data_IF_623099386847
#
_entry.id   IF_623099386847
#
_cell.length_a   1.000
_cell.length_b   1.000
_cell.length_c   1.000
_cell.angle_alpha   90.00
_cell.angle_beta   90.00
_cell.angle_gamma   90.00
#
_symmetry.space_group_name_H-M   'P 1'
#
loop_
_entity.id
_entity.type
_entity.pdbx_description
1 polymer ?
#
# COMPACT_ATOMS: atom_id res chain seq x y z
N UNK A 1 -1.26 36.07 -11.05
CA UNK A 1 -0.44 35.60 -9.86
C UNK A 1 0.12 34.14 -9.59
N UNK A 2 0.54 33.43 -9.54
CA UNK A 2 0.84 31.91 -9.47
C UNK A 2 0.86 31.56 -8.07
N UNK A 3 0.15 31.25 -7.13
CA UNK A 3 -0.21 30.46 -6.06
C UNK A 3 -0.15 29.37 -5.60
N UNK A 4 1.38 29.08 -5.66
CA UNK A 4 1.73 27.26 -4.89
C UNK A 4 0.56 26.93 -4.03
N UNK A 5 -0.36 25.67 -4.67
CA UNK A 5 -1.06 25.22 -3.94
C UNK A 5 -0.18 24.06 -2.86
N UNK A 6 0.55 24.76 -1.49
CA UNK A 6 0.93 23.48 -0.92
C UNK A 6 -0.21 22.72 -0.60
N UNK A 7 0.14 21.13 -1.10
CA UNK A 7 0.21 19.72 -0.66
C UNK A 7 -0.31 19.65 0.78
N UNK A 8 -0.92 19.80 1.63
CA UNK A 8 -0.27 19.74 3.12
C UNK A 8 -0.73 18.39 2.85
N UNK A 9 0.21 17.27 3.36
CA UNK A 9 0.12 15.94 3.72
C UNK A 9 0.61 16.20 5.33
N UNK A 10 -0.67 15.55 5.92
CA UNK A 10 -0.60 15.00 7.41
C UNK A 10 -0.66 13.83 7.44
N UNK A 11 0.43 13.65 7.33
CA UNK A 11 0.94 11.70 7.27
C UNK A 11 0.89 11.69 9.18
N UNK A 12 -0.17 10.63 9.54
CA UNK A 12 0.87 10.19 11.45
C UNK A 12 0.73 9.10 10.94
N UNK A 13 1.62 8.35 11.50
CA UNK A 13 2.68 7.32 10.69
C UNK A 13 2.59 6.55 12.59
N UNK A 14 1.74 5.53 12.64
CA UNK A 14 2.08 4.63 13.91
C UNK A 14 2.86 3.50 14.07
N UNK A 15 3.62 3.24 15.04
CA UNK A 15 4.66 2.17 15.60
C UNK A 15 4.67 1.03 14.86
N UNK A 16 5.62 0.60 14.36
CA UNK A 16 6.03 -1.04 13.67
C UNK A 16 5.59 -1.76 14.59
N UNK A 17 5.11 -2.95 14.62
CA UNK A 17 4.72 -3.88 15.31
C UNK A 17 5.31 -4.68 14.40
N UNK A 18 6.07 -5.65 15.17
CA UNK A 18 6.11 -6.99 14.62
C UNK A 18 5.20 -7.91 14.95
N UNK A 19 4.73 -8.89 13.86
CA UNK A 19 3.87 -9.29 14.05
C UNK A 19 4.02 -10.78 13.25
N UNK A 20 3.67 -12.30 14.02
CA UNK A 20 3.80 -13.15 12.98
C UNK A 20 2.77 -12.97 11.99
N UNK A 21 3.07 -13.08 10.31
CA UNK A 21 2.08 -13.02 9.46
C UNK A 21 2.40 -14.39 8.66
N UNK A 22 1.73 -15.12 8.14
CA UNK A 22 1.13 -15.94 7.45
C UNK A 22 1.15 -16.16 6.30
N UNK A 23 1.94 -16.50 5.21
CA UNK A 23 2.07 -16.25 3.77
C UNK A 23 1.17 -17.27 3.01
N UNK A 24 -0.17 -16.95 3.05
CA UNK A 24 -1.60 -18.09 2.27
C UNK A 24 -0.34 -18.28 0.57
N UNK A 25 -0.61 -17.28 -0.43
CA UNK A 25 0.05 -17.57 -1.46
C UNK A 25 0.75 -16.29 -2.12
N UNK A 26 1.65 -16.83 -3.06
CA UNK A 26 2.30 -15.64 -3.77
C UNK A 26 2.16 -16.00 -4.94
N UNK A 27 1.96 -14.57 -5.98
CA UNK A 27 1.85 -14.49 -7.52
C UNK A 27 1.96 -13.31 -8.02
N UNK A 28 3.42 -13.84 -9.39
CA UNK A 28 3.60 -12.30 -10.26
C UNK A 28 2.36 -11.79 -10.77
N UNK A 29 2.24 -10.67 -10.67
CA UNK A 29 1.90 -10.18 -11.97
C UNK A 29 2.21 -9.79 -13.57
N UNK A 30 0.85 -9.75 -14.23
CA UNK A 30 1.58 -9.57 -15.73
C UNK A 30 2.33 -8.40 -16.10
N UNK A 31 2.80 -7.06 -15.04
CA UNK A 31 3.20 -6.01 -15.27
C UNK A 31 4.50 -6.46 -14.27
N UNK A 32 4.95 -7.84 -14.26
CA UNK A 32 6.27 -8.29 -13.29
C UNK A 32 6.10 -7.65 -11.79
N UNK A 33 5.18 -7.08 -10.91
CA UNK A 33 5.14 -6.62 -9.66
C UNK A 33 4.70 -8.38 -8.42
N UNK A 34 5.29 -8.32 -7.78
CA UNK A 34 5.35 -9.41 -7.22
C UNK A 34 4.13 -9.30 -6.04
N UNK A 35 3.02 -10.23 -6.24
CA UNK A 35 1.65 -9.90 -4.90
C UNK A 35 1.97 -11.01 -3.78
N UNK A 36 1.60 -11.26 -2.49
CA UNK A 36 1.46 -12.08 -1.58
C UNK A 36 0.09 -11.46 -0.96
N UNK A 37 -1.00 -12.92 -0.69
CA UNK A 37 -1.90 -12.89 0.33
C UNK A 37 -1.51 -13.26 1.61
N UNK A 38 -2.13 -12.88 2.97
CA UNK A 38 -1.16 -12.84 4.04
C UNK A 38 -2.23 -12.82 5.13
N UNK A 39 -2.42 -14.06 6.16
CA UNK A 39 -3.17 -14.41 7.18
C UNK A 39 -2.30 -13.59 8.87
N UNK A 40 -2.99 -13.14 9.64
CA UNK A 40 -2.35 -12.04 10.53
C UNK A 40 -2.51 -10.71 10.81
N UNK A 41 -3.00 -9.78 9.41
CA UNK A 41 -3.58 -8.42 9.74
C UNK A 41 -4.65 -8.22 9.98
N UNK A 42 -5.69 -9.42 10.12
CA UNK A 42 -7.14 -9.08 10.12
C UNK A 42 -7.59 -7.72 11.29
N UNK A 43 -6.80 -7.54 12.30
CA UNK A 43 -6.74 -6.69 13.18
C UNK A 43 -7.15 -4.71 12.72
N UNK A 44 -6.43 -4.91 11.22
CA UNK A 44 -6.19 -3.86 10.18
C UNK A 44 -7.43 -3.49 9.24
N UNK A 45 -8.24 -4.47 9.46
CA UNK A 45 -9.55 -4.64 8.88
C UNK A 45 -9.40 -4.71 7.50
N UNK A 46 -9.84 -4.07 6.23
CA UNK A 46 -10.23 -4.66 4.73
C UNK A 46 -8.85 -4.57 4.68
N UNK A 47 -8.01 -3.79 5.37
CA UNK A 47 -6.47 -3.35 4.31
C UNK A 47 -5.54 -5.01 4.65
N UNK A 48 -5.81 -5.58 5.58
CA UNK A 48 -5.30 -6.88 6.03
C UNK A 48 -6.03 -7.89 5.05
N UNK A 49 -7.23 -8.25 4.63
CA UNK A 49 -7.50 -9.35 4.08
C UNK A 49 -7.76 -9.55 2.58
N UNK A 50 -6.81 -9.32 2.13
CA UNK A 50 -5.89 -9.18 0.58
C UNK A 50 -4.82 -9.29 0.31
N UNK A 51 -4.58 -8.50 -1.05
CA UNK A 51 -2.96 -8.81 -1.87
C UNK A 51 -2.37 -7.48 -1.25
N UNK A 52 -1.23 -7.94 -0.70
CA UNK A 52 0.21 -7.20 -0.39
C UNK A 52 0.61 -6.93 -1.70
N UNK A 53 1.19 -6.13 -2.70
CA UNK A 53 1.92 -5.30 -3.64
C UNK A 53 3.44 -5.45 -3.33
N UNK A 54 4.83 -5.68 -3.95
CA UNK A 54 5.67 -5.05 -4.00
C UNK A 54 5.66 -4.53 -5.12
N UNK A 55 6.88 -3.75 -5.32
CA UNK A 55 7.17 -3.06 -6.32
C UNK A 55 8.37 -3.40 -6.74
N UNK A 56 8.79 -4.36 -7.40
CA UNK A 56 10.28 -5.12 -7.92
C UNK A 56 10.80 -3.67 -8.46
N UNK A 57 12.37 -3.72 -8.26
CA UNK A 57 13.10 -2.68 -8.96
C UNK A 57 13.05 -3.56 -10.73
N UNK A 58 12.34 -2.52 -11.45
CA UNK A 58 11.83 -3.43 -13.21
C UNK A 58 13.27 -3.87 -13.46
N UNK A 59 12.98 -5.21 -14.20
CA UNK A 59 13.75 -6.40 -15.06
C UNK A 59 14.39 -7.61 -13.98
N UNK A 60 13.63 -7.67 -13.01
CA UNK A 60 13.74 -8.98 -12.12
C UNK A 60 13.02 -10.20 -12.87
N UNK A 61 13.30 -11.21 -13.34
CA UNK A 61 12.60 -12.57 -13.50
C UNK A 61 11.49 -12.62 -12.10
N UNK A 62 10.41 -11.86 -11.74
CA UNK A 62 9.84 -12.48 -11.20
C UNK A 62 9.09 -13.65 -10.29
N UNK A 63 9.66 -14.86 -11.05
CA UNK A 63 9.74 -16.03 -10.81
C UNK A 63 10.79 -16.65 -10.32
N UNK A 64 11.81 -15.91 -10.30
CA UNK A 64 12.94 -16.33 -9.43
C UNK A 64 12.62 -15.28 -8.11
N UNK A 65 12.57 -14.31 -8.03
CA UNK A 65 12.03 -13.66 -7.18
C UNK A 65 11.53 -14.12 -5.68
N UNK A 66 10.26 -14.93 -6.68
CA UNK A 66 9.15 -15.33 -5.74
C UNK A 66 9.58 -16.51 -5.05
N UNK A 67 10.80 -17.39 -5.96
CA UNK A 67 11.15 -19.02 -5.44
C UNK A 67 12.19 -18.51 -4.30
N UNK A 68 12.79 -17.13 -4.30
CA UNK A 68 13.77 -17.12 -3.25
C UNK A 68 12.96 -15.97 -1.78
N UNK A 69 11.93 -15.49 -1.89
CA UNK A 69 11.22 -15.28 -1.24
C UNK A 69 10.45 -16.63 -0.46
N UNK A 70 9.88 -17.34 -0.81
CA UNK A 70 9.62 -18.59 -0.51
C UNK A 70 10.39 -19.08 0.30
N UNK A 71 11.64 -19.25 -0.19
CA UNK A 71 12.44 -20.08 0.78
C UNK A 71 13.01 -19.36 1.60
N UNK A 72 13.29 -17.61 1.75
CA UNK A 72 13.59 -17.19 2.53
C UNK A 72 12.21 -17.24 3.79
N UNK A 73 11.20 -17.10 3.77
CA UNK A 73 9.62 -17.31 4.57
C UNK A 73 9.45 -18.45 5.05
N UNK A 74 10.40 -19.62 4.36
CA UNK A 74 9.64 -20.97 5.19
C UNK A 74 10.16 -21.66 6.05
N UNK A 75 11.12 -20.57 6.94
CA UNK A 75 12.06 -21.13 7.78
C UNK A 75 11.10 -20.05 9.52
N UNK A 76 11.63 -20.85 10.51
CA UNK A 76 10.73 -20.49 11.37
C UNK A 76 10.69 -19.09 11.96
N UNK A 77 12.13 -18.45 11.66
CA UNK A 77 12.44 -16.82 11.82
C UNK A 77 11.27 -16.16 10.32
N UNK A 78 10.85 -16.69 9.44
CA UNK A 78 10.57 -16.53 8.21
C UNK A 78 9.17 -15.65 8.12
N UNK A 79 8.49 -15.66 9.09
CA UNK A 79 6.73 -15.15 9.15
C UNK A 79 6.87 -13.87 10.22
N UNK A 80 8.25 -13.53 10.56
CA UNK A 80 8.03 -12.57 11.74
C UNK A 80 8.78 -11.21 10.62
N UNK A 81 7.37 -10.57 10.73
CA UNK A 81 7.86 -8.87 9.88
C UNK A 81 7.21 -7.66 10.36
N UNK A 82 7.68 -6.67 9.98
CA UNK A 82 7.68 -5.40 10.44
C UNK A 82 6.50 -4.94 9.34
N UNK A 83 5.19 -4.96 10.76
CA UNK A 83 4.03 -3.67 10.18
C UNK A 83 4.13 -2.37 10.20
N UNK A 84 3.83 -1.70 9.33
CA UNK A 84 3.67 0.07 9.50
C UNK A 84 2.10 0.62 8.79
N UNK A 85 1.55 1.43 9.68
CA UNK A 85 0.29 1.66 9.35
C UNK A 85 0.35 2.94 9.06
N UNK A 86 0.27 3.69 7.88
CA UNK A 86 0.06 5.30 7.29
C UNK A 86 -1.35 5.45 7.09
N UNK A 87 -2.10 6.80 7.60
CA UNK A 87 -2.35 7.57 7.71
C UNK A 87 -2.50 8.80 6.68
N UNK A 88 -3.14 9.11 5.59
CA UNK A 88 -2.57 10.32 5.02
C UNK A 88 -4.20 10.85 4.11
N UNK A 89 -4.34 12.25 4.60
CA UNK A 89 -5.05 13.01 3.39
C UNK A 89 -4.88 13.50 2.03
N UNK A 90 -5.58 13.59 1.02
CA UNK A 90 -5.01 14.23 -0.18
C UNK A 90 -5.94 14.52 -0.73
N UNK A 91 -6.24 15.66 -1.65
CA UNK A 91 -7.32 16.34 -2.42
C UNK A 91 -6.90 16.05 -3.76
N UNK A 92 -7.79 15.56 -4.74
CA UNK A 92 -7.75 15.00 -5.77
C UNK A 92 -9.11 16.29 -6.41
N UNK A 93 -8.51 16.87 -8.03
CA UNK A 93 -9.32 17.45 -8.55
C UNK A 93 -9.84 17.07 -9.61
N UNK A 94 -11.35 16.37 -9.52
CA UNK A 94 -12.06 15.50 -10.64
C UNK A 94 -13.00 16.22 -11.91
N UNK A 95 -13.09 16.35 -12.63
CA UNK A 95 -13.72 16.99 -13.49
C UNK A 95 -13.30 17.62 -15.20
N UNK A 96 -13.75 16.88 -16.03
CA UNK A 96 -12.89 16.84 -17.33
C UNK A 96 -14.23 16.05 -18.22
N UNK A 97 -15.48 17.22 -18.37
CA UNK A 97 -17.09 16.96 -18.94
C UNK A 97 -17.22 17.76 -19.36
N UNK A 98 -18.13 18.25 -20.36
CA UNK A 98 -18.59 19.11 -21.47
C UNK A 98 -19.16 20.41 -20.57
N UNK A 99 -19.45 20.28 -18.80
CA UNK A 99 -20.05 21.45 -18.19
C UNK A 99 -19.06 22.35 -17.01
N UNK A 100 -18.19 21.87 -17.25
CA UNK A 100 -16.62 22.46 -16.52
C UNK A 100 -17.18 22.25 -14.77
N UNK A 101 -17.90 21.44 -14.79
CA UNK A 101 -18.19 21.37 -13.22
C UNK A 101 -16.43 20.81 -12.25
N UNK A 102 -15.66 21.26 -11.46
CA UNK A 102 -14.83 21.22 -11.04
C UNK A 102 -14.53 20.14 -9.76
N UNK A 103 -14.97 19.57 -8.90
CA UNK A 103 -15.26 19.27 -8.31
C UNK A 103 -13.75 18.47 -7.55
N UNK A 104 -13.65 18.53 -5.78
CA UNK A 104 -12.42 18.75 -5.15
C UNK A 104 -13.08 17.64 -4.16
N UNK A 105 -12.19 16.34 -4.42
CA UNK A 105 -12.69 15.31 -4.30
C UNK A 105 -11.32 15.33 -2.81
N UNK A 106 -11.52 15.41 -1.33
CA UNK A 106 -10.71 14.74 -0.62
C UNK A 106 -11.10 13.31 0.16
N UNK A 107 -9.68 12.61 -0.14
CA UNK A 107 -9.77 11.31 0.41
C UNK A 107 -8.74 11.06 1.67
N UNK A 108 -9.08 10.29 2.36
CA UNK A 108 -8.47 9.33 3.49
C UNK A 108 -8.18 8.26 3.17
N UNK A 109 -6.47 8.08 2.84
CA UNK A 109 -5.90 7.47 2.43
C UNK A 109 -5.09 6.34 3.39
N UNK A 110 -5.91 5.17 4.02
CA UNK A 110 -5.09 4.21 5.11
C UNK A 110 -4.29 3.16 3.59
N UNK A 111 -2.51 3.29 4.33
CA UNK A 111 -1.56 1.95 4.01
C UNK A 111 -0.96 1.64 4.85
N UNK A 112 -0.83 -0.06 4.70
CA UNK A 112 -0.46 -1.03 5.32
C UNK A 112 0.79 -1.42 4.91
N UNK A 113 2.01 -1.30 5.17
CA UNK A 113 3.28 -1.56 4.59
C UNK A 113 3.68 -2.68 5.63
N UNK A 114 4.24 -3.73 5.06
CA UNK A 114 4.73 -5.24 5.60
C UNK A 114 6.29 -5.60 4.97
N UNK A 115 7.24 -5.64 6.16
CA UNK A 115 8.62 -5.90 5.54
C UNK A 115 8.62 -7.24 6.31
N UNK A 116 8.84 -8.29 5.36
CA UNK A 116 9.50 -9.59 6.45
C UNK A 116 10.80 -9.39 6.93
N UNK A 117 11.54 -10.30 8.27
CA UNK A 117 12.60 -9.94 8.72
C UNK A 117 14.13 -10.82 7.92
N UNK A 118 13.17 -12.11 7.50
CA UNK A 118 13.99 -12.91 6.67
C UNK A 118 14.11 -12.51 5.05
N UNK A 119 13.26 -11.43 4.37
CA UNK A 119 13.77 -10.49 3.17
C UNK A 119 13.27 -9.18 3.18
N UNK A 120 14.25 -8.43 3.83
CA UNK A 120 13.92 -7.35 4.29
C UNK A 120 14.26 -6.06 2.80
N UNK A 121 14.61 -6.45 1.50
CA UNK A 121 15.01 -5.87 0.60
C UNK A 121 13.59 -5.58 0.04
N UNK A 122 12.55 -6.76 0.42
CA UNK A 122 11.24 -6.03 -0.62
C UNK A 122 10.07 -5.32 0.73
N UNK A 123 9.34 -4.07 0.45
CA UNK A 123 8.19 -4.01 1.30
C UNK A 123 6.88 -4.01 0.59
N UNK A 124 6.11 -4.93 1.04
CA UNK A 124 4.66 -5.35 0.40
C UNK A 124 3.82 -4.20 1.24
N UNK A 125 2.97 -3.33 0.09
CA UNK A 125 2.34 -2.58 0.26
C UNK A 125 0.69 -2.64 0.01
N UNK A 126 -0.31 -2.30 0.50
CA UNK A 126 -1.69 -1.97 0.13
C UNK A 126 -2.08 -0.82 0.66
N UNK A 127 -3.45 0.12 0.08
CA UNK A 127 -3.62 1.09 0.39
C UNK A 127 -5.18 1.04 -0.12
N UNK A 128 -6.28 1.15 0.65
CA UNK A 128 -7.35 2.17 0.56
C UNK A 128 -7.54 3.58 0.96
N UNK A 129 -8.55 3.71 -0.41
CA UNK A 129 -8.98 5.58 -0.12
C UNK A 129 -10.21 5.22 0.05
N UNK A 130 -10.60 6.14 0.88
CA UNK A 130 -11.99 6.19 1.44
C UNK A 130 -12.43 8.27 1.15
N UNK A 131 -13.54 8.33 0.42
CA UNK A 131 -13.89 9.67 0.24
C UNK A 131 -14.15 10.51 1.36
N UNK A 132 -13.54 11.67 1.89
CA UNK A 132 -14.25 12.25 3.15
C UNK A 132 -14.97 13.58 3.09
N UNK A 133 -14.51 13.91 2.07
CA UNK A 133 -15.18 15.57 1.15
C UNK A 133 -15.60 15.79 0.12
N UNK A 134 -16.19 16.42 -0.58
CA UNK A 134 -16.54 17.03 -1.32
C UNK A 134 -16.95 18.34 -1.90
N UNK A 135 -15.95 19.36 -2.09
CA UNK A 135 -16.11 20.38 -2.26
C UNK A 135 -16.66 20.92 -3.92
N UNK A 136 -17.38 21.64 -4.30
CA UNK A 136 -17.91 22.20 -5.49
C UNK A 136 -17.34 23.25 -6.12
N UNK A 137 -16.27 24.23 -5.19
CA UNK A 137 -15.80 24.84 -5.12
C UNK A 137 -14.18 25.51 -5.41
N UNK A 138 -13.71 24.34 -6.43
CA UNK A 138 -12.59 24.48 -6.43
C UNK A 138 -12.39 26.10 -7.47
N UNK A 139 -11.07 26.60 -6.60
CA UNK A 139 -10.81 27.68 -7.41
C UNK A 139 -9.12 27.26 -8.16
#
# INVERSE_FOLDING_TARGET
MKKFMAVLVLAFTTQAFAADIDVKQVKCSLFGNMKIKVAGLESHGRLGKGYLKANLPMRKDCNAVVVDFIEAISTEEGNSADVDMTTSTYTRRSGGGRDNDRVCETYERKTVNVKFSAYPALTFKRSQDKLIDVDHHCF
#
